data_IF_030068919796
#
_entry.id   IF_030068919796
#
_cell.length_a   1.000
_cell.length_b   1.000
_cell.length_c   1.000
_cell.angle_alpha   90.00
_cell.angle_beta   90.00
_cell.angle_gamma   90.00
#
_symmetry.space_group_name_H-M   'P 1'
#
loop_
_entity.id
_entity.type
_entity.pdbx_description
1 polymer ?
#
# COMPACT_ATOMS: atom_id res chain seq x y z
N UNK A 1 -41.20 -7.85 15.55
CA UNK A 1 -40.09 -7.58 14.61
C UNK A 1 -38.82 -8.57 14.73
N UNK A 2 -38.87 -9.45 13.79
CA UNK A 2 -37.64 -10.60 13.80
C UNK A 2 -36.36 -10.49 14.34
N UNK A 3 -36.11 -10.55 15.29
CA UNK A 3 -34.43 -10.34 15.69
C UNK A 3 -33.19 -11.29 14.80
N UNK A 4 -33.76 -12.43 13.98
CA UNK A 4 -32.96 -13.32 13.39
C UNK A 4 -32.88 -12.39 11.83
N UNK A 5 -33.86 -11.75 11.11
CA UNK A 5 -33.88 -10.72 10.04
C UNK A 5 -32.51 -9.77 10.30
N UNK A 6 -33.12 -9.26 11.11
CA UNK A 6 -31.97 -8.10 11.72
C UNK A 6 -30.61 -8.54 11.61
N UNK A 7 -30.11 -9.30 12.21
CA UNK A 7 -28.84 -10.18 12.27
C UNK A 7 -28.18 -10.74 11.07
N UNK A 8 -29.02 -11.23 9.79
CA UNK A 8 -28.96 -11.76 8.58
C UNK A 8 -28.67 -10.04 8.34
N UNK A 9 -29.68 -9.78 8.36
CA UNK A 9 -29.18 -7.85 7.23
C UNK A 9 -27.99 -7.26 7.86
N UNK A 10 -27.24 -7.27 8.97
CA UNK A 10 -26.05 -6.85 9.95
C UNK A 10 -24.97 -7.83 9.42
N UNK A 11 -25.03 -9.06 9.13
CA UNK A 11 -24.52 -9.67 9.13
C UNK A 11 -23.93 -9.72 7.16
N UNK A 12 -25.05 -8.94 6.12
CA UNK A 12 -25.15 -8.80 4.69
C UNK A 12 -24.47 -7.60 4.76
N UNK A 13 -24.49 -6.65 5.70
CA UNK A 13 -23.80 -5.39 5.46
C UNK A 13 -22.92 -5.22 5.86
N UNK A 14 -22.20 -6.07 7.31
CA UNK A 14 -20.78 -6.23 7.51
C UNK A 14 -19.78 -7.07 6.70
N UNK A 15 -20.16 -7.98 5.66
CA UNK A 15 -19.67 -8.68 4.28
C UNK A 15 -19.04 -7.47 3.50
N UNK A 16 -19.81 -6.77 3.35
CA UNK A 16 -19.87 -5.51 2.44
C UNK A 16 -18.92 -4.38 2.79
N UNK A 17 -18.74 -4.41 4.15
CA UNK A 17 -18.18 -3.59 4.48
C UNK A 17 -16.73 -4.32 4.40
N UNK A 18 -16.58 -5.44 4.40
CA UNK A 18 -15.68 -6.16 4.82
C UNK A 18 -14.40 -6.23 3.28
N UNK A 19 -15.32 -6.75 2.28
CA UNK A 19 -14.92 -7.02 1.06
C UNK A 19 -14.51 -5.06 0.53
N UNK A 20 -14.82 -4.12 0.72
CA UNK A 20 -14.58 -2.82 0.68
C UNK A 20 -13.36 -2.71 0.86
N UNK A 21 -13.54 -2.90 2.77
CA UNK A 21 -12.25 -2.71 3.16
C UNK A 21 -11.12 -3.09 2.92
N UNK A 22 -10.83 -4.46 2.36
CA UNK A 22 -9.52 -5.52 1.60
C UNK A 22 -9.47 -4.76 0.17
N UNK A 23 -10.66 -4.44 -0.03
CA UNK A 23 -10.38 -3.80 -1.62
C UNK A 23 -9.50 -2.55 -1.40
N UNK A 24 -9.49 -2.21 -0.52
CA UNK A 24 -9.04 -0.24 -0.03
C UNK A 24 -7.50 -1.18 0.20
N UNK A 25 -7.66 -2.09 1.41
CA UNK A 25 -6.05 -2.62 1.79
C UNK A 25 -5.37 -2.74 0.73
N UNK A 26 -5.93 -3.75 -0.67
CA UNK A 26 -5.40 -4.15 -1.92
C UNK A 26 -4.44 -2.77 -2.70
N UNK A 27 -5.27 -1.86 -2.90
CA UNK A 27 -4.74 -0.87 -3.80
C UNK A 27 -3.43 -0.11 -2.55
N UNK A 28 -3.94 0.39 -1.39
CA UNK A 28 -2.80 1.10 -0.67
C UNK A 28 -1.04 0.08 -0.14
N UNK A 29 -1.82 -0.98 -0.37
CA UNK A 29 -0.63 -2.04 -0.54
C UNK A 29 0.58 -2.04 -1.72
N UNK A 30 -0.51 -2.03 -2.82
CA UNK A 30 0.07 -1.89 -4.47
C UNK A 30 0.72 -0.18 -4.44
N UNK A 31 0.00 0.37 -3.97
CA UNK A 31 0.65 1.65 -3.97
C UNK A 31 2.10 1.69 -3.80
N UNK A 32 2.02 1.80 -2.16
CA UNK A 32 3.35 1.00 -1.39
C UNK A 32 4.14 0.38 -1.84
N UNK A 33 4.22 -0.80 -2.39
CA UNK A 33 4.95 -1.41 -3.22
C UNK A 33 5.34 -1.12 -4.31
N UNK A 34 4.86 -0.13 -5.30
CA UNK A 34 5.77 0.63 -6.39
C UNK A 34 6.33 2.09 -5.90
N UNK A 35 5.89 2.65 -5.39
CA UNK A 35 6.85 3.26 -4.44
C UNK A 35 7.75 2.65 -4.10
N UNK A 36 8.19 1.81 -3.06
CA UNK A 36 9.11 0.68 -2.55
C UNK A 36 10.00 -0.05 -3.66
N UNK A 37 9.27 0.11 -4.66
CA UNK A 37 10.36 -0.68 -6.24
C UNK A 37 10.83 0.28 -7.21
N UNK A 38 10.22 1.48 -6.92
CA UNK A 38 11.14 2.93 -7.85
C UNK A 38 12.41 3.02 -6.94
N UNK A 39 11.87 3.29 -5.43
CA UNK A 39 13.17 3.21 -4.63
C UNK A 39 14.46 2.06 -5.00
N UNK A 40 14.12 1.08 -5.08
CA UNK A 40 15.06 -0.22 -5.18
C UNK A 40 15.71 -0.15 -6.76
N UNK A 41 14.95 0.53 -8.08
CA UNK A 41 15.50 0.85 -9.21
C UNK A 41 16.56 1.94 -9.25
N UNK A 42 16.53 2.92 -8.06
CA UNK A 42 17.52 3.65 -8.18
C UNK A 42 19.05 3.51 -7.95
N UNK A 43 18.73 2.07 -7.05
CA UNK A 43 20.20 1.86 -7.05
C UNK A 43 20.76 0.66 -7.94
N UNK A 44 20.12 0.27 -9.12
CA UNK A 44 20.43 -0.36 -10.47
C UNK A 44 21.44 0.44 -11.16
N UNK A 45 22.37 1.40 -11.25
CA UNK A 45 22.53 1.78 -12.32
C UNK A 45 24.03 1.26 -12.59
N UNK A 46 24.50 1.19 -13.48
CA UNK A 46 25.41 0.65 -14.29
C UNK A 46 26.43 2.17 -14.78
N UNK A 47 27.96 1.62 -14.58
CA UNK A 47 28.84 2.85 -15.12
C UNK A 47 29.17 2.80 -16.31
N UNK A 48 28.64 3.85 -16.95
CA UNK A 48 28.80 4.29 -18.44
C UNK A 48 30.58 3.98 -18.99
N UNK A 49 30.49 2.70 -19.95
CA UNK A 49 31.80 2.94 -20.29
C UNK A 49 32.14 3.28 -21.66
N UNK A 50 32.92 3.78 -22.22
CA UNK A 50 33.64 4.56 -23.26
C UNK A 50 33.47 5.50 -23.79
N UNK A 51 33.53 6.36 -22.60
CA UNK A 51 33.22 7.96 -22.15
C UNK A 51 34.44 8.42 -21.98
N UNK A 52 34.85 9.74 -22.57
CA UNK A 52 35.84 10.52 -22.10
C UNK A 52 36.24 10.74 -20.72
N UNK A 53 37.38 10.74 -19.76
CA UNK A 53 37.11 10.72 -18.10
C UNK A 53 36.46 12.03 -17.43
N UNK A 54 36.39 13.18 -18.54
CA UNK A 54 35.77 14.12 -17.87
C UNK A 54 34.72 14.08 -17.62
N UNK A 55 34.14 13.57 -19.33
CA UNK A 55 32.47 13.61 -19.34
C UNK A 55 31.76 12.23 -18.24
N UNK A 56 32.55 11.09 -17.93
CA UNK A 56 32.30 10.18 -17.58
C UNK A 56 32.19 10.96 -16.23
N UNK A 57 32.79 11.59 -15.13
CA UNK A 57 33.03 12.09 -14.16
C UNK A 57 31.58 13.46 -14.16
N UNK A 58 31.63 14.01 -15.06
CA UNK A 58 30.34 15.03 -15.07
C UNK A 58 29.12 14.08 -14.92
N UNK A 59 28.62 13.27 -16.01
CA UNK A 59 28.01 12.22 -16.08
C UNK A 59 27.57 11.64 -14.59
N UNK A 60 28.59 10.89 -13.54
CA UNK A 60 28.39 10.65 -12.51
C UNK A 60 27.50 11.57 -11.64
N UNK A 61 28.39 12.36 -11.47
CA UNK A 61 27.92 14.13 -10.67
C UNK A 61 26.50 14.25 -10.83
N UNK A 62 26.33 14.30 -12.05
CA UNK A 62 24.87 14.74 -12.39
C UNK A 62 23.51 13.75 -12.12
N UNK A 63 24.14 12.60 -12.39
CA UNK A 63 23.38 11.53 -12.01
C UNK A 63 22.92 11.57 -10.64
N UNK A 64 24.12 11.53 -9.62
CA UNK A 64 24.28 11.36 -8.62
C UNK A 64 23.38 12.29 -7.78
N UNK A 65 23.26 13.33 -8.26
CA UNK A 65 22.51 14.65 -7.58
C UNK A 65 21.14 14.42 -7.88
N UNK A 66 20.50 13.91 -9.21
CA UNK A 66 19.18 13.43 -9.62
C UNK A 66 19.04 12.24 -8.61
N UNK A 67 19.81 11.29 -8.46
CA UNK A 67 19.02 10.02 -7.80
C UNK A 67 19.03 10.43 -6.44
N UNK A 68 19.80 11.14 -5.93
CA UNK A 68 19.96 11.67 -4.34
C UNK A 68 18.25 12.43 -4.53
N UNK A 69 18.39 13.51 -4.82
CA UNK A 69 16.74 14.33 -5.27
C UNK A 69 15.56 13.32 -5.35
N UNK A 70 15.81 12.46 -6.39
CA UNK A 70 14.44 11.26 -6.82
C UNK A 70 14.39 10.73 -5.13
N UNK A 71 15.41 10.27 -4.47
CA UNK A 71 15.17 9.21 -3.52
C UNK A 71 14.85 10.30 -2.11
N UNK A 72 14.78 11.73 -2.61
CA UNK A 72 14.01 12.19 -1.02
C UNK A 72 12.53 12.47 -1.16
N UNK A 73 12.56 12.53 -2.31
CA UNK A 73 10.65 12.67 -3.00
C UNK A 73 10.15 11.47 -2.84
N UNK A 74 10.52 10.21 -3.24
CA UNK A 74 10.13 8.80 -3.36
C UNK A 74 10.00 8.38 -1.42
N UNK A 75 10.85 8.70 -0.94
CA UNK A 75 10.68 8.32 0.61
C UNK A 75 9.71 9.54 1.04
N UNK A 76 9.55 10.30 0.70
CA UNK A 76 7.90 11.37 1.47
C UNK A 76 6.89 10.64 1.07
N UNK A 77 6.76 10.30 -0.58
CA UNK A 77 5.89 9.76 -0.78
C UNK A 77 5.37 7.77 -0.21
N UNK A 78 6.73 7.59 0.17
CA UNK A 78 6.50 5.85 0.92
C UNK A 78 6.14 6.59 2.01
N UNK A 79 6.36 7.63 2.71
CA UNK A 79 5.98 7.61 4.05
C UNK A 79 4.57 7.45 3.92
N UNK A 80 3.99 9.02 3.13
CA UNK A 80 2.31 9.25 2.83
C UNK A 80 2.05 7.91 2.35
N UNK A 81 2.39 6.28 1.50
CA UNK A 81 1.89 5.98 1.25
C UNK A 81 1.87 4.17 2.66
N UNK A 82 2.69 4.82 3.31
CA UNK A 82 2.53 3.74 4.54
C UNK A 82 1.49 4.54 5.71
N UNK A 83 1.53 5.50 5.81
CA UNK A 83 0.27 5.73 6.57
C UNK A 83 -1.32 5.55 6.08
N UNK A 84 -1.05 5.61 4.80
CA UNK A 84 -2.46 5.43 4.33
C UNK A 84 -2.79 3.91 4.41
N UNK A 85 -1.43 2.52 3.94
CA UNK A 85 -1.65 1.28 4.22
C UNK A 85 -1.87 0.95 5.82
N UNK A 86 -1.51 1.57 6.89
CA UNK A 86 -1.48 1.35 8.09
C UNK A 86 -2.75 1.65 8.65
N UNK A 87 -3.67 2.59 8.53
CA UNK A 87 -5.19 3.11 7.77
C UNK A 87 -6.08 1.63 7.40
N UNK A 88 -5.83 2.03 6.01
CA UNK A 88 -6.42 0.46 5.67
C UNK A 88 -6.44 -0.81 6.22
N UNK A 89 -5.07 -1.45 6.51
CA UNK A 89 -5.13 -2.18 7.56
C UNK A 89 -5.96 -2.53 8.34
N UNK A 90 -6.00 -1.27 9.24
CA UNK A 90 -6.71 -1.44 10.39
C UNK A 90 -8.29 -1.60 10.53
N UNK A 91 -8.70 -0.57 9.50
CA UNK A 91 -10.11 -0.84 8.92
C UNK A 91 -10.62 -2.03 8.49
N UNK A 92 -9.80 -2.84 7.73
CA UNK A 92 -9.87 -3.67 7.14
C UNK A 92 -9.82 -4.78 7.85
N UNK A 93 -9.06 -4.98 9.34
CA UNK A 93 -8.94 -6.07 10.27
C UNK A 93 -10.15 -5.76 11.34
N UNK A 94 -10.96 -4.66 11.33
CA UNK A 94 -12.03 -4.54 12.56
C UNK A 94 -13.29 -5.23 11.47
N UNK A 95 -13.16 -4.53 10.11
CA UNK A 95 -14.48 -4.81 9.30
C UNK A 95 -14.82 -6.45 9.06
N UNK A 96 -13.17 -7.44 9.08
CA UNK A 96 -13.22 -8.82 9.00
C UNK A 96 -13.68 -9.33 10.45
N UNK A 97 -13.20 -8.62 11.72
CA UNK A 97 -13.84 -9.27 12.88
C UNK A 97 -15.44 -9.38 13.02
N UNK A 98 -15.96 -7.94 12.83
CA UNK A 98 -17.10 -7.81 12.45
C UNK A 98 -18.27 -8.79 11.75
N UNK A 99 -17.52 -8.71 10.55
CA UNK A 99 -18.23 -9.81 10.00
C UNK A 99 -18.21 -11.53 10.01
N UNK A 100 -17.25 -11.52 11.18
CA UNK A 100 -16.70 -13.06 11.57
C UNK A 100 -17.61 -13.26 12.54
N UNK A 101 -17.44 -12.14 13.27
CA UNK A 101 -18.83 -12.19 14.65
C UNK A 101 -19.98 -12.55 14.16
N UNK A 102 -20.70 -11.64 13.23
CA UNK A 102 -21.88 -11.44 13.17
C UNK A 102 -22.33 -12.83 12.63
N UNK A 103 -21.55 -13.06 11.25
CA UNK A 103 -21.78 -14.60 10.72
C UNK A 103 -21.35 -16.10 11.65
N UNK A 104 -20.71 -15.97 12.64
CA UNK A 104 -20.95 -16.86 14.45
C UNK A 104 -21.87 -16.50 14.83
N UNK A 105 -22.72 -15.38 14.95
CA UNK A 105 -24.01 -15.35 15.75
C UNK A 105 -25.30 -15.66 14.88
N UNK A 106 -25.31 -15.33 13.52
CA UNK A 106 -26.17 -16.03 12.33
C UNK A 106 -26.41 -17.82 12.82
N UNK A 107 -25.25 -17.92 12.35
CA UNK A 107 -25.22 -19.43 12.42
C UNK A 107 -25.54 -20.12 13.86
N UNK A 108 -24.98 -19.79 14.80
CA UNK A 108 -26.00 -19.90 15.94
C UNK A 108 -27.16 -19.80 16.58
N UNK A 109 -28.15 -18.87 16.14
CA UNK A 109 -29.93 -19.00 16.15
C UNK A 109 -30.45 -19.93 14.87
#
# INVERSE_FOLDING_TARGET
MNTLENLRKLEKIAQLMRDRDLSRLTLASAQKAGTQSLLSGLDKTQPTTGLDPVIAAQVVDRFGLWTMNRRILLNQQLARDTVKWLAAKADAQKSFGRAEVLGKLTKRR
#
